data_IF_965676178110
#
_entry.id   IF_965676178110
#
_cell.length_a   1.000
_cell.length_b   1.000
_cell.length_c   1.000
_cell.angle_alpha   90.00
_cell.angle_beta   90.00
_cell.angle_gamma   90.00
#
_symmetry.space_group_name_H-M   'P 1'
#
loop_
_entity.id
_entity.type
_entity.pdbx_description
1 polymer ?
#
# COMPACT_ATOMS: atom_id res chain seq x y z
N UNK A 1 -37.05 -12.17 23.83
CA UNK A 1 -35.94 -10.43 23.16
C UNK A 1 -34.73 -10.21 23.85
N UNK A 2 -33.85 -10.85 23.48
CA UNK A 2 -32.99 -9.07 23.48
C UNK A 2 -32.31 -9.61 21.70
N UNK A 3 -32.30 -8.29 21.23
CA UNK A 3 -31.92 -7.99 20.34
C UNK A 3 -30.42 -7.91 19.62
N UNK A 4 -29.96 -8.59 18.90
CA UNK A 4 -28.43 -8.37 18.39
C UNK A 4 -27.55 -7.07 18.65
N UNK A 5 -26.75 -7.38 19.41
CA UNK A 5 -25.30 -6.14 19.36
C UNK A 5 -25.20 -5.89 17.95
N UNK A 6 -25.25 -4.35 18.10
CA UNK A 6 -24.80 -4.19 16.61
C UNK A 6 -23.27 -3.91 17.09
N UNK A 7 -22.42 -4.49 15.90
CA UNK A 7 -21.34 -4.41 15.69
C UNK A 7 -21.18 -2.82 15.65
N UNK A 8 -20.33 -2.22 16.17
CA UNK A 8 -20.18 -1.12 15.98
C UNK A 8 -18.90 -0.97 14.47
N UNK A 9 -20.11 -0.76 13.47
CA UNK A 9 -19.03 -0.26 12.46
C UNK A 9 -18.25 0.88 12.17
N UNK A 10 -17.37 0.93 13.20
CA UNK A 10 -16.58 1.74 13.00
C UNK A 10 -16.52 2.59 11.38
N UNK A 11 -17.08 4.12 11.21
CA UNK A 11 -16.89 4.84 10.64
C UNK A 11 -15.73 4.65 9.46
N UNK A 12 -15.45 4.56 8.66
CA UNK A 12 -14.61 4.32 7.13
C UNK A 12 -14.01 5.62 7.45
N UNK A 13 -12.89 5.92 7.88
CA UNK A 13 -12.16 7.17 7.97
C UNK A 13 -11.29 7.29 7.36
N UNK A 14 -11.85 8.31 6.47
CA UNK A 14 -11.32 8.91 5.25
C UNK A 14 -9.87 9.34 6.05
N UNK A 15 -8.42 8.79 5.56
CA UNK A 15 -7.57 9.33 6.05
C UNK A 15 -6.80 10.40 5.31
N UNK A 16 -6.81 11.47 5.24
CA UNK A 16 -5.94 13.05 4.66
C UNK A 16 -4.85 12.24 4.26
N UNK A 17 -4.23 12.37 3.22
CA UNK A 17 -2.82 11.76 2.74
C UNK A 17 -2.31 13.15 2.04
N UNK A 18 -1.29 13.51 2.00
CA UNK A 18 -0.69 14.44 1.56
C UNK A 18 -0.90 15.87 1.53
N UNK A 19 -1.40 16.12 3.32
CA UNK A 19 -1.44 17.33 3.51
C UNK A 19 -3.33 17.17 3.19
N UNK A 20 -3.89 16.39 2.75
CA UNK A 20 -5.01 16.60 2.47
C UNK A 20 -5.38 16.65 0.92
N UNK A 21 -4.72 16.37 0.26
CA UNK A 21 -4.50 16.58 -1.35
C UNK A 21 -5.38 15.09 -1.46
N UNK A 22 -5.24 14.08 -0.98
CA UNK A 22 -5.61 12.55 -0.87
C UNK A 22 -6.39 12.46 -0.21
N UNK A 23 -7.61 11.49 -0.41
CA UNK A 23 -8.17 10.66 1.02
C UNK A 23 -7.75 9.20 0.79
N UNK A 24 -7.72 8.33 1.51
CA UNK A 24 -7.89 7.06 1.97
C UNK A 24 -8.49 5.83 2.57
N UNK A 25 -8.91 5.11 2.97
CA UNK A 25 -9.64 4.19 3.76
C UNK A 25 -8.74 3.51 4.63
N UNK A 26 -7.98 3.74 5.67
CA UNK A 26 -6.38 3.13 6.18
C UNK A 26 -7.30 2.21 7.47
N UNK A 27 -6.21 1.09 6.98
CA UNK A 27 -6.98 -0.41 8.35
C UNK A 27 -6.97 0.09 9.28
N UNK A 28 -7.69 -0.21 10.08
CA UNK A 28 -7.63 -0.25 12.13
C UNK A 28 -5.92 -0.10 12.03
N UNK A 29 -5.52 0.52 13.17
CA UNK A 29 -4.39 0.26 13.57
C UNK A 29 -2.80 0.73 12.82
N UNK A 30 -3.44 1.84 11.82
CA UNK A 30 -2.07 2.17 10.75
C UNK A 30 -1.86 3.41 11.80
N UNK A 31 -0.48 3.33 12.08
CA UNK A 31 0.79 4.66 12.64
C UNK A 31 1.76 4.85 11.15
N UNK A 32 1.82 6.04 11.56
CA UNK A 32 2.00 6.88 10.61
C UNK A 32 3.11 7.23 11.30
N UNK A 33 4.35 6.98 9.99
CA UNK A 33 5.59 6.84 10.68
C UNK A 33 6.48 8.42 10.53
N UNK A 34 5.61 8.87 9.44
CA UNK A 34 6.14 10.36 9.51
C UNK A 34 6.78 11.07 10.50
N UNK A 35 6.38 10.81 11.94
CA UNK A 35 6.34 11.72 12.89
C UNK A 35 7.65 10.86 13.60
N UNK A 36 8.31 9.43 13.22
CA UNK A 36 9.63 9.05 13.49
C UNK A 36 10.32 8.96 13.01
N UNK A 37 10.26 9.40 11.63
CA UNK A 37 11.66 9.27 10.46
C UNK A 37 11.15 10.68 9.91
N UNK A 38 11.88 11.22 8.64
CA UNK A 38 11.51 11.80 7.71
C UNK A 38 11.09 11.13 6.35
N UNK A 39 9.56 11.35 6.14
CA UNK A 39 9.50 10.79 4.70
C UNK A 39 9.16 12.00 4.17
N UNK A 40 9.89 11.75 2.64
CA UNK A 40 9.42 12.57 1.58
C UNK A 40 7.71 12.94 1.80
N UNK A 41 7.59 14.51 1.37
CA UNK A 41 6.47 14.68 1.14
C UNK A 41 5.10 13.99 -0.42
N UNK A 42 6.06 12.94 -1.12
CA UNK A 42 5.79 12.68 -2.02
C UNK A 42 5.57 11.20 -1.50
N UNK A 43 5.64 10.87 -0.27
CA UNK A 43 5.86 9.33 -0.08
C UNK A 43 4.84 9.19 1.91
N UNK A 44 4.14 8.96 1.74
CA UNK A 44 3.62 8.69 3.27
C UNK A 44 3.85 6.98 3.50
N UNK A 45 3.81 6.60 4.47
CA UNK A 45 4.46 5.27 5.55
C UNK A 45 3.35 5.33 6.50
N UNK A 46 3.04 4.24 6.80
CA UNK A 46 2.00 3.56 7.49
C UNK A 46 2.58 2.65 8.17
N UNK A 47 2.20 2.07 9.40
CA UNK A 47 3.28 0.58 9.84
C UNK A 47 2.06 0.16 11.17
N UNK A 48 1.84 -1.05 11.12
CA UNK A 48 0.85 -1.80 11.90
C UNK A 48 1.79 -1.85 12.93
N UNK A 49 1.04 -1.38 14.59
CA UNK A 49 1.63 -1.13 15.72
C UNK A 49 2.01 -2.79 16.51
N UNK A 50 1.04 -3.84 15.57
CA UNK A 50 1.54 -5.11 16.26
C UNK A 50 1.82 -6.07 15.60
N UNK A 51 2.45 -5.52 14.24
CA UNK A 51 2.99 -6.57 13.43
C UNK A 51 3.84 -6.04 12.51
N UNK A 52 4.96 -6.47 11.54
CA UNK A 52 5.84 -5.78 11.24
C UNK A 52 5.26 -5.58 9.44
N UNK A 53 3.99 -5.54 9.61
CA UNK A 53 3.08 -4.98 8.41
C UNK A 53 3.59 -3.39 8.12
N UNK A 54 3.96 -3.22 6.88
CA UNK A 54 3.68 -1.41 6.20
C UNK A 54 3.01 -1.22 4.86
N UNK A 55 2.71 -0.27 5.08
CA UNK A 55 1.89 -0.05 3.94
C UNK A 55 2.34 1.63 3.41
N UNK A 56 2.77 1.16 2.71
CA UNK A 56 3.53 2.93 1.71
C UNK A 56 2.48 3.48 0.63
N UNK A 57 2.45 4.36 0.13
CA UNK A 57 1.86 5.58 -0.74
C UNK A 57 2.55 6.20 -1.27
N UNK A 58 3.19 6.35 -2.58
CA UNK A 58 3.96 7.26 -3.30
C UNK A 58 3.43 7.85 -4.80
N UNK A 59 3.82 9.07 -4.33
CA UNK A 59 3.66 9.59 -5.60
C UNK A 59 5.01 9.87 -6.37
N UNK A 60 5.03 8.98 -7.92
CA UNK A 60 6.58 9.08 -8.75
C UNK A 60 6.08 9.45 -9.94
N UNK A 61 6.99 10.11 -10.46
CA UNK A 61 6.96 10.60 -12.34
C UNK A 61 6.41 9.26 -12.94
N UNK A 62 5.10 9.58 -14.12
CA UNK A 62 4.92 8.28 -15.29
C UNK A 62 6.22 7.81 -16.00
N UNK A 63 6.68 7.01 -15.26
CA UNK A 63 7.27 6.15 -16.58
C UNK A 63 6.29 5.74 -17.92
N UNK A 64 6.54 6.53 -19.09
CA UNK A 64 5.89 6.48 -20.13
C UNK A 64 6.86 5.23 -20.87
N UNK A 65 7.70 5.09 -20.82
CA UNK A 65 8.45 3.90 -21.46
C UNK A 65 7.88 2.31 -20.72
N UNK A 66 7.31 2.27 -19.88
CA UNK A 66 6.60 1.21 -19.67
C UNK A 66 5.03 1.76 -19.36
N UNK A 67 4.20 0.38 -19.54
CA UNK A 67 3.10 0.19 -19.53
C UNK A 67 2.47 -1.13 -19.40
N UNK A 68 0.94 -0.90 -18.55
CA UNK A 68 0.58 -2.05 -18.47
C UNK A 68 1.14 -2.97 -17.74
N UNK A 69 1.05 -4.28 -17.42
CA UNK A 69 1.56 -5.30 -17.08
C UNK A 69 3.39 -4.79 -16.60
N UNK A 70 3.83 -4.38 -17.66
CA UNK A 70 5.63 -4.18 -17.40
C UNK A 70 5.94 -2.93 -16.37
N UNK A 71 5.13 -2.41 -16.31
CA UNK A 71 5.41 -0.75 -15.20
C UNK A 71 4.77 -1.32 -13.86
N UNK A 72 3.88 -2.37 -13.74
CA UNK A 72 3.46 -2.59 -12.18
C UNK A 72 4.94 -3.82 -11.59
N UNK A 73 5.52 -4.34 -12.44
CA UNK A 73 7.06 -5.36 -12.74
C UNK A 73 7.71 -4.67 -12.32
N UNK A 74 8.20 -3.46 -13.55
CA UNK A 74 9.30 -2.36 -13.33
C UNK A 74 9.56 -1.21 -11.60
N UNK A 75 8.12 -0.96 -11.31
CA UNK A 75 7.78 -0.45 -9.73
C UNK A 75 8.25 -1.69 -8.61
N UNK A 76 7.80 -2.57 -8.92
CA UNK A 76 8.13 -3.97 -8.08
C UNK A 76 9.74 -4.41 -7.84
N UNK A 77 10.34 -4.13 -9.10
CA UNK A 77 11.52 -4.50 -9.12
C UNK A 77 12.39 -3.41 -8.53
N UNK A 78 11.68 -2.14 -8.97
CA UNK A 78 12.84 -0.50 -8.02
C UNK A 78 12.46 -0.73 -6.62
N UNK A 79 11.37 -1.42 -6.21
CA UNK A 79 10.97 -1.11 -5.07
C UNK A 79 11.72 -1.98 -3.98
N UNK A 80 12.06 -3.60 -4.55
CA UNK A 80 12.76 -4.42 -4.23
C UNK A 80 14.24 -4.28 -4.19
N UNK A 81 14.58 -3.09 -5.71
CA UNK A 81 15.94 -3.26 -5.66
C UNK A 81 16.37 -2.01 -3.92
N UNK A 82 15.75 -1.15 -3.83
CA UNK A 82 15.51 0.08 -2.88
C UNK A 82 15.92 -0.68 -1.43
N UNK A 83 14.87 -1.80 -0.91
CA UNK A 83 15.24 -2.61 -0.09
C UNK A 83 15.98 -3.81 0.02
N UNK A 84 16.92 -3.95 -1.09
CA UNK A 84 18.03 -4.75 -0.79
C UNK A 84 17.53 -5.99 -1.29
N UNK A 85 16.71 -6.51 -1.43
CA UNK A 85 16.28 -7.51 -1.76
C UNK A 85 16.66 -8.10 -2.97
N UNK A 86 17.46 -9.68 -1.87
CA UNK A 86 18.84 -10.64 -3.12
C UNK A 86 17.60 -11.20 -3.95
N UNK A 87 16.01 -11.31 -3.82
CA UNK A 87 15.27 -12.20 -4.65
C UNK A 87 14.23 -11.81 -4.74
N UNK A 88 13.46 -11.59 -5.88
CA UNK A 88 12.60 -11.40 -5.77
C UNK A 88 11.45 -12.33 -7.22
N UNK A 89 10.10 -12.26 -6.30
CA UNK A 89 9.24 -13.42 -7.39
C UNK A 89 7.99 -12.95 -7.31
N UNK A 90 7.84 -12.79 -8.58
CA UNK A 90 5.80 -11.97 -9.01
C UNK A 90 5.40 -13.60 -8.92
N UNK A 91 4.57 -13.22 -8.15
CA UNK A 91 3.67 -14.25 -7.77
C UNK A 91 2.24 -14.26 -9.07
N UNK A 92 1.49 -12.95 -9.01
CA UNK A 92 0.55 -12.26 -9.83
C UNK A 92 0.67 -11.17 -9.95
N UNK A 93 -0.18 -10.69 -11.39
CA UNK A 93 -0.24 -9.11 -11.70
C UNK A 93 -2.07 -9.20 -12.37
N UNK A 94 -2.24 -8.81 -12.24
CA UNK A 94 -4.13 -8.19 -11.93
C UNK A 94 -4.10 -6.85 -12.71
N UNK A 95 -4.48 -6.57 -14.00
CA UNK A 95 -5.52 -5.71 -14.00
C UNK A 95 -6.30 -4.95 -13.10
N UNK A 96 -6.34 -3.93 -12.29
CA UNK A 96 -7.74 -3.34 -11.71
C UNK A 96 -8.74 -2.56 -12.38
N UNK A 97 -9.67 -3.11 -12.49
CA UNK A 97 -11.01 -2.19 -12.79
C UNK A 97 -11.05 -1.01 -12.78
N UNK A 98 -10.77 -0.01 -13.08
CA UNK A 98 -11.01 1.37 -12.96
C UNK A 98 -12.45 1.52 -11.93
N UNK A 99 -13.66 0.67 -12.43
CA UNK A 99 -14.88 0.86 -11.87
C UNK A 99 -14.66 0.74 -10.31
N UNK A 100 -13.48 0.09 -10.09
CA UNK A 100 -13.56 -0.52 -8.44
C UNK A 100 -12.95 1.35 -8.06
N UNK A 101 -12.12 2.00 -8.17
CA UNK A 101 -11.45 3.01 -8.16
C UNK A 101 -12.45 4.08 -8.07
N UNK A 102 -12.18 4.96 -6.83
CA UNK A 102 -12.52 6.04 -7.00
C UNK A 102 -12.23 7.44 -7.63
N UNK A 103 -10.72 7.31 -8.32
CA UNK A 103 -10.11 7.74 -8.73
C UNK A 103 -10.10 7.36 -10.18
N UNK A 104 -11.20 6.74 -10.96
CA UNK A 104 -11.51 6.73 -11.90
C UNK A 104 -12.00 7.63 -13.06
N UNK A 105 -12.17 8.86 -12.47
CA UNK A 105 -11.95 10.23 -13.79
C UNK A 105 -10.49 10.84 -13.83
N UNK A 106 -9.60 10.19 -13.40
CA UNK A 106 -8.61 10.51 -13.32
C UNK A 106 -7.53 9.78 -13.67
N UNK A 107 -7.25 8.45 -13.30
CA UNK A 107 -6.23 6.89 -13.62
C UNK A 107 -7.53 6.63 -14.98
N UNK A 108 -6.21 5.94 -15.74
CA UNK A 108 -6.52 5.69 -17.26
C UNK A 108 -5.70 3.86 -16.75
N UNK A 109 -4.89 3.57 -15.89
CA UNK A 109 -5.23 2.29 -15.87
C UNK A 109 -4.11 1.77 -14.72
N UNK A 110 -4.75 0.74 -14.10
CA UNK A 110 -4.80 0.36 -12.77
C UNK A 110 -4.37 -1.10 -12.64
N UNK A 111 -2.74 -1.63 -11.74
CA UNK A 111 -2.88 -2.80 -11.56
C UNK A 111 -2.30 -3.10 -10.33
N UNK A 112 -2.69 -4.36 -10.39
CA UNK A 112 -1.92 -4.92 -8.99
C UNK A 112 -1.51 -6.12 -9.13
N UNK A 113 -0.38 -6.06 -8.50
CA UNK A 113 0.77 -7.19 -8.38
C UNK A 113 1.34 -7.68 -6.64
N UNK A 114 1.67 -8.91 -7.13
CA UNK A 114 1.81 -9.69 -5.42
C UNK A 114 2.52 -10.50 -5.97
N UNK A 115 3.78 -10.29 -5.32
CA UNK A 115 5.32 -11.15 -4.79
C UNK A 115 5.86 -11.18 -3.77
N UNK A 116 7.03 -11.88 -3.74
CA UNK A 116 7.74 -11.80 -2.73
C UNK A 116 8.55 -11.73 -2.80
N UNK A 117 9.70 -10.55 -1.87
CA UNK A 117 10.75 -10.22 -1.73
C UNK A 117 11.58 -11.06 -0.75
N UNK A 118 12.66 -11.06 -1.01
CA UNK A 118 13.44 -11.79 -0.02
C UNK A 118 14.89 -10.86 0.18
N UNK A 119 14.06 -10.29 1.79
CA UNK A 119 15.38 -8.54 2.08
C UNK A 119 15.66 -9.39 3.24
N UNK A 120 17.29 -8.99 3.15
CA UNK A 120 18.05 -9.41 4.38
C UNK A 120 18.68 -7.86 5.02
N UNK A 121 17.91 -7.99 6.53
CA UNK A 121 18.06 -6.60 6.74
C UNK A 121 20.09 -7.04 7.31
N UNK A 122 20.57 -5.68 7.00
CA UNK A 122 22.00 -5.55 7.10
C UNK A 122 22.95 -6.10 8.19
N UNK A 123 21.97 -6.93 9.12
CA UNK A 123 22.86 -7.06 10.38
C UNK A 123 22.37 -8.56 10.55
N UNK A 124 21.74 -9.14 9.56
CA UNK A 124 21.08 -10.71 9.38
C UNK A 124 21.74 -11.71 8.10
N UNK A 125 21.93 -12.65 8.51
CA UNK A 125 22.71 -13.88 7.46
C UNK A 125 21.74 -14.12 6.58
N UNK A 126 20.38 -14.32 7.22
CA UNK A 126 19.01 -14.98 6.97
C UNK A 126 18.73 -14.00 6.22
N UNK A 127 17.98 -14.00 5.03
CA UNK A 127 16.90 -13.70 4.36
C UNK A 127 15.82 -13.64 4.81
N UNK A 128 14.68 -13.01 4.87
CA UNK A 128 13.02 -12.89 5.15
C UNK A 128 12.29 -12.81 3.76
N UNK A 129 11.97 -14.06 3.67
CA UNK A 129 10.57 -13.68 2.39
C UNK A 129 9.54 -12.67 3.01
N UNK A 130 9.53 -11.25 2.54
CA UNK A 130 8.24 -10.46 2.61
C UNK A 130 7.60 -10.76 1.38
N UNK A 131 6.03 -11.19 2.24
CA UNK A 131 4.93 -11.22 0.71
C UNK A 131 5.00 -9.37 0.61
N UNK A 132 4.82 -8.73 -0.60
CA UNK A 132 4.31 -7.44 -0.99
C UNK A 132 3.68 -7.53 -2.38
N UNK A 133 2.61 -6.86 -1.85
CA UNK A 133 1.67 -6.72 -2.46
C UNK A 133 1.49 -5.10 -3.09
N UNK A 134 2.13 -4.58 -5.01
CA UNK A 134 1.68 -3.39 -5.18
C UNK A 134 0.77 -3.18 -6.14
N UNK A 135 0.14 -1.46 -5.72
CA UNK A 135 -0.95 -1.20 -6.56
C UNK A 135 -0.66 -0.13 -7.04
N UNK A 136 -0.55 -0.54 -8.43
CA UNK A 136 0.16 1.16 -9.63
C UNK A 136 -1.71 1.23 -9.87
N UNK A 137 -1.12 3.04 -9.43
CA UNK A 137 -2.44 3.49 -10.16
C UNK A 137 -1.78 4.46 -11.56
N UNK A 138 -2.73 5.02 -13.10
CA UNK A 138 -1.53 5.79 -13.48
C UNK A 138 -2.21 6.63 -13.82
N UNK A 139 -1.76 8.09 -13.63
CA UNK A 139 -2.71 9.37 -13.82
C UNK A 139 -1.62 10.40 -14.70
N UNK A 140 -1.77 9.67 -16.45
CA UNK A 140 -1.30 10.74 -17.22
C UNK A 140 -1.56 11.64 -17.41
N UNK A 141 -2.29 12.04 -16.94
CA UNK A 141 -3.21 13.39 -17.12
C UNK A 141 -1.91 14.85 -16.33
N UNK A 142 -1.37 14.03 -15.02
CA UNK A 142 -1.01 14.61 -14.44
C UNK A 142 0.86 14.29 -14.31
N UNK A 143 0.92 13.59 -15.38
CA UNK A 143 2.20 13.04 -15.58
C UNK A 143 2.71 12.06 -14.05
N UNK A 144 2.04 11.16 -13.76
CA UNK A 144 2.50 10.73 -12.21
C UNK A 144 1.76 9.24 -11.89
N UNK A 145 2.45 8.36 -11.45
CA UNK A 145 2.40 7.00 -11.48
C UNK A 145 2.34 7.19 -9.63
N UNK A 146 1.02 6.73 -9.00
CA UNK A 146 0.61 6.45 -7.61
C UNK A 146 0.61 5.32 -7.32
N UNK A 147 1.69 4.84 -6.73
CA UNK A 147 2.07 3.09 -6.33
C UNK A 147 1.80 2.94 -4.92
N UNK A 148 1.30 2.01 -4.73
CA UNK A 148 0.69 1.87 -2.78
C UNK A 148 1.26 0.20 -2.89
N UNK A 149 2.42 0.24 -1.77
CA UNK A 149 2.82 -1.47 -1.63
C UNK A 149 2.73 -1.14 -0.21
N UNK A 150 2.02 -2.63 0.15
CA UNK A 150 1.92 -3.07 1.46
C UNK A 150 2.70 -4.27 1.69
N UNK A 151 3.81 -4.22 2.47
CA UNK A 151 4.63 -5.43 2.82
C UNK A 151 4.16 -6.38 3.85
N UNK A 152 3.93 -7.24 3.94
CA UNK A 152 3.44 -8.61 4.71
C UNK A 152 4.63 -9.25 5.22
N UNK A 153 5.05 -9.29 6.09
CA UNK A 153 6.02 -10.00 6.42
C UNK A 153 5.25 -11.23 6.97
N UNK A 154 6.08 -12.49 6.96
CA UNK A 154 5.20 -13.91 7.49
C UNK A 154 5.26 -13.45 9.11
N UNK A 155 4.31 -14.12 9.79
CA UNK A 155 4.48 -14.36 10.94
C UNK A 155 5.46 -14.63 11.58
N UNK A 156 6.49 -13.92 12.06
CA UNK A 156 7.67 -14.66 13.32
C UNK A 156 6.96 -15.44 14.20
N UNK A 157 7.63 -16.91 13.86
CA UNK A 157 7.03 -17.83 14.80
C UNK A 157 7.00 -17.83 16.52
N UNK A 158 7.63 -16.72 16.33
CA UNK A 158 7.99 -16.60 18.21
C UNK A 158 6.94 -15.72 19.06
N UNK A 159 6.07 -15.15 18.18
CA UNK A 159 5.22 -14.72 18.65
C UNK A 159 3.86 -15.48 18.69
N UNK A 160 3.42 -16.57 19.24
CA UNK A 160 2.49 -17.02 19.44
C UNK A 160 1.67 -15.93 19.76
N UNK A 161 1.18 -15.33 19.04
CA UNK A 161 -0.35 -14.50 19.27
C UNK A 161 -1.40 -14.91 19.24
N UNK A 162 -2.55 -15.65 20.23
CA UNK A 162 -3.48 -16.15 19.78
C UNK A 162 -4.54 -14.86 19.07
N UNK A 163 -5.06 -15.09 17.82
CA UNK A 163 -5.82 -14.12 16.83
C UNK A 163 -7.03 -13.62 17.80
N UNK A 164 -7.50 -14.51 18.58
CA UNK A 164 -8.83 -14.00 20.04
C UNK A 164 -8.10 -13.01 20.90
N UNK A 165 -6.87 -12.78 20.79
CA UNK A 165 -6.23 -11.50 22.37
C UNK A 165 -6.06 -10.01 21.72
N UNK A 166 -5.90 -10.47 19.95
CA UNK A 166 -5.32 -9.15 19.64
C UNK A 166 -6.54 -8.19 19.48
N UNK A 167 -6.66 -6.93 20.23
CA UNK A 167 -7.55 -5.91 19.95
C UNK A 167 -7.96 -5.40 18.93
N UNK A 168 -6.84 -5.81 17.62
CA UNK A 168 -6.09 -5.17 16.23
C UNK A 168 -5.88 -6.42 15.49
N UNK A 169 -6.66 -7.08 14.88
CA UNK A 169 -6.39 -7.91 13.63
C UNK A 169 -4.99 -7.94 12.57
N UNK A 170 -4.42 -8.61 11.99
CA UNK A 170 -3.43 -7.76 11.25
C UNK A 170 -4.40 -7.81 9.96
N UNK A 171 -3.61 -6.60 8.97
CA UNK A 171 -3.91 -6.58 7.83
C UNK A 171 -4.11 -7.86 6.62
N UNK A 172 -5.42 -7.85 6.06
CA UNK A 172 -5.66 -7.97 5.02
C UNK A 172 -5.42 -7.90 3.51
N UNK A 173 -5.21 -8.31 2.80
CA UNK A 173 -5.45 -8.15 1.07
C UNK A 173 -6.86 -7.56 0.81
N UNK A 174 -7.09 -8.18 1.55
CA UNK A 174 -8.83 -7.04 1.15
C UNK A 174 -8.69 -5.25 1.79
N UNK A 175 -8.11 -5.36 2.92
CA UNK A 175 -7.68 -4.07 3.73
C UNK A 175 -6.82 -3.24 2.59
N UNK A 176 -5.89 -3.63 2.11
CA UNK A 176 -5.02 -3.13 0.99
C UNK A 176 -5.70 -2.58 0.00
N UNK A 177 -6.89 -3.97 -0.85
CA UNK A 177 -7.65 -3.15 -1.95
C UNK A 177 -9.02 -2.55 -1.28
N UNK A 178 -9.17 -2.41 -0.70
CA UNK A 178 -10.01 -1.24 0.13
C UNK A 178 -9.35 -0.11 0.53
N UNK A 179 -8.11 0.48 0.86
CA UNK A 179 -7.19 1.60 0.55
C UNK A 179 -6.88 1.23 -0.86
N UNK A 180 -6.58 1.17 -2.11
CA UNK A 180 -6.50 1.34 -3.00
C UNK A 180 -7.61 1.89 -3.55
N UNK A 181 -8.23 1.07 -3.51
CA UNK A 181 -10.35 1.19 -4.37
C UNK A 181 -11.04 2.78 -3.51
N UNK A 182 -10.82 3.12 -2.23
CA UNK A 182 -11.37 4.64 -1.82
C UNK A 182 -10.31 5.47 -1.68
N UNK A 183 -8.86 5.03 -2.36
CA UNK A 183 -8.08 6.49 -2.74
C UNK A 183 -9.35 7.47 -3.32
N UNK A 184 -9.41 8.44 -3.05
CA UNK A 184 -9.95 9.56 -3.83
C UNK A 184 -8.75 10.95 -3.79
N UNK A 185 -8.83 11.71 -4.91
CA UNK A 185 -8.21 13.07 -5.19
C UNK A 185 -9.07 14.51 -4.79
N UNK A 186 -8.81 14.87 -4.24
CA UNK A 186 -9.36 16.29 -3.36
C UNK A 186 -8.68 17.30 -4.18
N UNK A 187 -7.35 17.28 -3.90
CA UNK A 187 -6.83 18.82 -4.30
C UNK A 187 -5.95 18.22 -5.69
N UNK A 188 -6.01 18.70 -7.19
CA UNK A 188 -5.39 18.19 -7.78
C UNK A 188 -3.88 19.29 -8.12
N UNK A 189 -4.02 20.41 -7.36
CA UNK A 189 -2.99 21.19 -7.19
C UNK A 189 -1.64 20.68 -6.21
N UNK A 190 -1.62 19.33 -5.79
CA UNK A 190 -0.57 18.62 -5.23
C UNK A 190 0.37 18.11 -6.92
N UNK A 191 0.25 17.98 -7.75
CA UNK A 191 0.75 17.98 -9.02
C UNK A 191 1.62 18.79 -9.68
N UNK A 192 1.35 20.34 -8.97
CA UNK A 192 1.93 21.34 -9.40
C UNK A 192 1.20 21.69 -10.95
N UNK A 193 1.25 22.95 -11.52
CA UNK A 193 0.44 24.07 -12.31
C UNK A 193 0.41 22.87 -13.39
N UNK A 194 -0.06 22.54 -13.94
CA UNK A 194 -0.97 22.09 -15.14
C UNK A 194 0.43 22.83 -16.55
#
# INVERSE_FOLDING_TARGET
>A
MPAPSARSMEPTRHYPLFGGAFSASLPPGALDVSDLRPVPDNQEVFCHRLTDQSLVVELLELQAHVQGVDAARYHFEDVGGVQGARAMQVDSVQPLPLENLALRSFCQEAWVLSGKQQVAKENQQVAKDVTAHQALLRLPRYQTDLLLTFNDPPPDNRLSLDPENLSLPPWSLGDFEQLVTSLTLHDPNIFGPP
#
